data_IF_276024494070
#
_entry.id   IF_276024494070
#
_cell.length_a   1.000
_cell.length_b   1.000
_cell.length_c   1.000
_cell.angle_alpha   90.00
_cell.angle_beta   90.00
_cell.angle_gamma   90.00
#
_symmetry.space_group_name_H-M   'P 1'
#
loop_
_entity.id
_entity.type
_entity.pdbx_description
1 polymer ?
#
# COMPACT_ATOMS: atom_id res chain seq x y z
N UNK A 1 -17.90 14.85 13.54
CA UNK A 1 -17.26 14.55 15.32
C UNK A 1 -15.96 15.28 15.12
N UNK A 2 -16.13 15.74 16.81
CA UNK A 2 -14.21 16.51 17.54
C UNK A 2 -14.45 15.63 18.18
N UNK A 3 -13.40 15.06 18.58
CA UNK A 3 -12.87 14.19 19.51
C UNK A 3 -11.70 15.27 20.40
N UNK A 4 -11.92 15.92 21.46
CA UNK A 4 -10.78 16.79 22.35
C UNK A 4 -9.97 15.30 23.15
N UNK A 5 -8.94 15.97 22.77
CA UNK A 5 -7.88 14.71 23.63
C UNK A 5 -6.81 15.49 24.80
N UNK A 6 -7.01 15.20 26.00
CA UNK A 6 -6.46 15.98 26.85
C UNK A 6 -4.97 16.14 26.73
N UNK A 7 -4.23 15.27 26.24
CA UNK A 7 -2.71 15.40 25.65
C UNK A 7 -2.47 14.38 24.27
N UNK A 8 -0.80 14.38 24.08
CA UNK A 8 -0.22 13.30 23.12
C UNK A 8 -0.35 11.92 23.44
N UNK A 9 -0.65 11.35 24.87
CA UNK A 9 -0.92 10.22 25.29
C UNK A 9 -2.53 9.85 24.49
N UNK A 10 -3.22 10.45 24.89
CA UNK A 10 -4.87 10.54 24.86
C UNK A 10 -5.23 9.98 23.62
N UNK A 11 -4.22 10.87 22.62
CA UNK A 11 -3.86 10.71 21.17
C UNK A 11 -3.98 9.84 20.80
N UNK A 12 -3.30 9.05 20.93
CA UNK A 12 -2.11 7.54 20.96
C UNK A 12 -3.45 6.28 21.18
N UNK A 13 -3.92 6.78 22.19
CA UNK A 13 -4.71 6.11 23.28
C UNK A 13 -5.46 5.46 21.72
N UNK A 14 -6.64 7.01 21.71
CA UNK A 14 -7.63 7.07 20.81
C UNK A 14 -7.22 6.69 19.69
N UNK A 15 -6.24 6.90 18.72
CA UNK A 15 -5.89 6.03 17.94
C UNK A 15 -5.45 4.59 18.01
N UNK A 16 -5.32 4.31 18.85
CA UNK A 16 -4.69 3.22 18.86
C UNK A 16 -6.32 2.02 18.35
N UNK A 17 -7.72 2.86 19.68
CA UNK A 17 -8.52 1.83 19.13
C UNK A 17 -9.61 2.09 18.02
N UNK A 18 -9.09 2.98 16.90
CA UNK A 18 -9.59 3.18 15.55
C UNK A 18 -9.91 1.29 15.14
N UNK A 19 -11.11 1.42 14.00
CA UNK A 19 -10.95 0.36 13.24
C UNK A 19 -9.82 0.64 11.77
N UNK A 20 -9.77 0.11 11.10
CA UNK A 20 -9.42 0.13 9.52
C UNK A 20 -9.90 1.33 8.76
N UNK A 21 -9.17 2.05 8.02
CA UNK A 21 -9.39 3.57 8.01
C UNK A 21 -9.10 3.21 6.05
N UNK A 22 -9.63 3.76 5.19
CA UNK A 22 -8.64 4.11 3.63
C UNK A 22 -7.66 5.15 3.49
N UNK A 23 -7.85 6.40 5.09
CA UNK A 23 -7.03 7.32 5.05
C UNK A 23 -6.75 7.41 6.48
N UNK A 24 -5.17 8.18 6.95
CA UNK A 24 -4.96 9.29 8.05
C UNK A 24 -4.34 9.93 8.19
N UNK A 25 -5.15 11.28 8.47
CA UNK A 25 -4.50 13.12 8.09
C UNK A 25 -3.68 13.60 9.38
N UNK A 26 -2.41 13.73 9.37
CA UNK A 26 -1.93 14.38 10.05
C UNK A 26 -1.92 16.33 9.56
N UNK A 27 -2.32 16.91 10.52
CA UNK A 27 -2.21 18.70 10.79
C UNK A 27 -1.41 19.10 11.62
N UNK A 28 -0.31 19.11 10.84
CA UNK A 28 1.09 19.98 11.60
C UNK A 28 2.20 20.20 11.32
N UNK A 29 3.25 21.61 12.20
CA UNK A 29 3.92 21.75 11.98
C UNK A 29 5.74 20.98 12.08
N UNK A 30 6.32 22.36 12.14
CA UNK A 30 7.78 21.30 12.24
C UNK A 30 7.72 21.23 14.03
N UNK A 31 6.94 22.30 14.55
CA UNK A 31 7.05 21.41 15.94
C UNK A 31 6.27 20.55 16.41
N UNK A 32 5.42 19.62 15.62
CA UNK A 32 4.84 18.66 16.01
C UNK A 32 5.38 16.96 15.15
N UNK A 33 6.91 17.57 14.93
CA UNK A 33 7.40 16.22 13.92
C UNK A 33 7.86 15.03 15.26
N UNK A 34 7.90 15.46 16.53
CA UNK A 34 8.53 13.97 17.54
C UNK A 34 6.80 13.33 17.85
N UNK A 35 5.96 14.01 18.19
CA UNK A 35 4.25 14.07 18.11
C UNK A 35 4.13 13.02 17.01
N UNK A 36 4.14 13.57 16.11
CA UNK A 36 3.50 12.59 14.62
C UNK A 36 5.15 11.66 14.85
N UNK A 37 5.98 11.79 14.67
CA UNK A 37 6.48 10.29 14.97
C UNK A 37 6.24 9.25 15.77
N UNK A 38 6.03 9.45 17.04
CA UNK A 38 5.46 8.64 17.62
C UNK A 38 4.06 7.82 17.29
N UNK A 39 3.09 8.94 16.86
CA UNK A 39 1.73 8.29 16.17
C UNK A 39 2.03 7.41 15.25
N UNK A 40 2.65 7.82 14.17
CA UNK A 40 2.81 7.32 12.88
C UNK A 40 2.73 5.67 12.89
N UNK A 41 3.51 4.71 13.25
CA UNK A 41 3.65 3.51 13.56
C UNK A 41 1.82 3.12 14.22
N UNK A 42 1.21 3.73 14.47
CA UNK A 42 -0.07 3.86 14.74
C UNK A 42 -0.86 3.55 13.76
N UNK A 43 -0.96 4.68 13.15
CA UNK A 43 -1.51 5.44 11.62
C UNK A 43 -1.18 4.04 10.65
N UNK A 44 -0.22 4.00 10.67
CA UNK A 44 0.21 2.55 9.67
C UNK A 44 -0.31 1.63 9.75
N UNK A 45 -0.75 1.12 10.82
CA UNK A 45 -1.59 0.04 11.33
C UNK A 45 -3.06 -0.15 11.14
N UNK A 46 -3.42 1.21 10.71
CA UNK A 46 -5.14 1.87 10.91
C UNK A 46 -5.50 2.06 9.44
N UNK A 47 -4.39 3.00 8.40
CA UNK A 47 -4.92 3.34 7.12
C UNK A 47 -3.82 2.79 6.28
N UNK A 48 -4.37 2.86 5.02
CA UNK A 48 -3.96 2.23 3.79
C UNK A 48 -3.27 3.44 3.21
N UNK A 49 -3.49 4.96 3.45
CA UNK A 49 -2.49 6.03 3.08
C UNK A 49 -2.89 6.75 4.11
N UNK A 50 -1.60 7.22 4.19
CA UNK A 50 -1.36 8.80 5.10
C UNK A 50 -0.54 10.02 4.62
N UNK A 51 -0.97 10.94 4.56
CA UNK A 51 -1.06 12.26 4.69
C UNK A 51 -0.95 13.71 5.74
N UNK A 52 -0.04 14.12 5.11
CA UNK A 52 -0.14 15.79 6.21
C UNK A 52 -0.29 16.86 5.33
N UNK A 53 -0.83 17.75 6.67
CA UNK A 53 -1.24 19.07 5.60
C UNK A 53 -2.21 19.28 4.42
N UNK A 54 -3.40 18.61 4.01
CA UNK A 54 -4.12 18.44 2.96
C UNK A 54 -5.13 17.54 3.39
N UNK A 55 -5.92 17.55 2.57
CA UNK A 55 -7.30 16.90 2.86
C UNK A 55 -7.60 15.11 1.91
N UNK A 56 -7.82 14.18 2.91
CA UNK A 56 -8.14 12.59 2.59
C UNK A 56 -9.00 12.64 0.64
N UNK A 57 -9.38 13.73 0.96
CA UNK A 57 -10.65 13.18 -0.26
C UNK A 57 -10.07 13.42 -1.67
N UNK A 58 -9.03 13.35 -2.50
CA UNK A 58 -8.48 13.76 -3.41
C UNK A 58 -7.67 12.39 -3.20
N UNK A 59 -8.02 11.22 -4.24
CA UNK A 59 -7.26 10.30 -4.95
C UNK A 59 -6.31 10.12 -6.23
N UNK A 60 -5.48 10.44 -6.18
CA UNK A 60 -4.89 10.42 -7.37
C UNK A 60 -4.59 8.97 -8.23
N UNK A 61 -4.60 9.19 -9.48
CA UNK A 61 -4.47 7.53 -9.99
C UNK A 61 -3.56 7.25 -10.52
N UNK A 62 -2.30 7.04 -9.87
CA UNK A 62 -0.96 6.77 -9.70
C UNK A 62 -0.71 5.57 -9.85
N UNK A 63 1.46 4.57 -9.64
CA UNK A 63 1.71 3.92 -9.41
C UNK A 63 1.99 3.78 -7.94
N UNK A 64 2.29 4.75 -7.51
CA UNK A 64 2.50 4.53 -5.70
C UNK A 64 0.72 4.48 -4.91
N UNK A 65 -0.22 4.57 -5.56
CA UNK A 65 -1.60 4.70 -4.78
C UNK A 65 -1.68 3.46 -4.00
N UNK A 66 -2.25 4.38 -2.78
CA UNK A 66 -2.62 3.07 -2.06
C UNK A 66 -3.92 2.71 -1.89
N UNK A 67 -5.28 2.71 -1.97
CA UNK A 67 -6.99 3.34 -2.09
C UNK A 67 -7.35 1.82 -1.60
N UNK A 68 -7.41 1.38 0.00
CA UNK A 68 -7.47 0.37 0.45
C UNK A 68 -6.94 0.65 2.32
N UNK A 69 -6.89 -0.67 2.96
CA UNK A 69 -6.46 -0.47 4.33
C UNK A 69 -7.18 -1.50 5.42
N UNK A 70 -6.66 -1.90 6.21
CA UNK A 70 -7.14 -2.64 7.30
C UNK A 70 -8.68 -2.96 7.28
N UNK A 71 -9.65 -3.81 7.39
CA UNK A 71 -10.68 -4.48 7.72
C UNK A 71 -11.63 -3.38 8.67
N UNK A 72 -12.67 -2.04 8.84
CA UNK A 72 -13.42 -2.29 7.37
C UNK A 72 -12.82 -1.88 6.47
N UNK A 73 -11.77 -0.40 6.08
CA UNK A 73 -12.05 -0.26 5.31
C UNK A 73 -11.89 -1.06 3.61
N UNK A 74 -11.18 -1.66 3.88
CA UNK A 74 -11.52 -3.52 2.98
C UNK A 74 -11.28 -4.58 3.01
N UNK A 75 -11.51 -5.57 2.50
CA UNK A 75 -12.08 -7.09 2.74
C UNK A 75 -10.86 -7.72 2.54
N UNK A 76 -9.75 -7.16 1.83
CA UNK A 76 -7.99 -7.32 1.57
C UNK A 76 -7.08 -7.24 1.54
N UNK A 77 -6.80 -5.86 2.57
CA UNK A 77 -5.59 -5.11 3.24
C UNK A 77 -4.24 -5.10 2.48
N UNK A 78 -4.04 -6.34 1.55
CA UNK A 78 -2.67 -6.52 0.81
C UNK A 78 -2.96 -5.61 -0.38
N UNK A 79 -3.71 -5.04 -0.97
CA UNK A 79 -3.99 -4.86 -2.36
C UNK A 79 -4.64 -3.50 -2.45
N UNK A 80 -4.51 -2.49 -3.24
CA UNK A 80 -5.28 -1.79 -3.52
C UNK A 80 -6.49 -1.44 -4.38
N UNK A 81 -7.30 -0.88 -4.59
CA UNK A 81 -8.50 -0.69 -5.70
C UNK A 81 -8.50 0.54 -6.42
N UNK A 82 -7.26 1.17 -6.83
CA UNK A 82 -6.95 2.45 -7.19
C UNK A 82 -5.31 2.73 -7.52
N UNK A 83 -4.64 2.87 -8.69
CA UNK A 83 -3.69 2.67 -9.75
C UNK A 83 -3.19 1.64 -10.10
N UNK A 84 -1.82 1.77 -10.60
CA UNK A 84 -1.39 0.63 -11.29
C UNK A 84 -1.21 -0.87 -10.87
N UNK A 85 -1.05 -0.62 -9.02
CA UNK A 85 -1.06 -1.90 -8.60
C UNK A 85 -2.21 -2.60 -8.09
N UNK A 86 -3.48 -2.19 -8.61
CA UNK A 86 -4.91 -2.57 -8.71
C UNK A 86 -4.72 -3.55 -9.94
N UNK A 87 -4.14 -4.00 -10.54
CA UNK A 87 -4.18 -5.16 -11.71
C UNK A 87 -4.28 -6.18 -10.97
N UNK A 88 -2.69 -6.38 -10.18
CA UNK A 88 -2.53 -7.75 -9.19
C UNK A 88 -4.26 -8.20 -8.18
N UNK A 89 -4.78 -7.63 -8.42
CA UNK A 89 -6.14 -8.27 -7.89
C UNK A 89 -6.80 -9.38 -8.76
N UNK A 90 -6.69 -9.10 -9.94
CA UNK A 90 -7.20 -10.21 -10.86
C UNK A 90 -5.79 -10.85 -11.62
N UNK A 91 -5.02 -11.31 -11.25
CA UNK A 91 -3.79 -11.95 -11.16
C UNK A 91 -3.42 -13.12 -10.29
N UNK A 92 -2.99 -14.20 -10.84
CA UNK A 92 -2.59 -15.31 -9.63
C UNK A 92 -1.16 -16.25 -10.45
N UNK A 93 -0.41 -16.27 -9.30
CA UNK A 93 1.41 -16.87 -10.08
C UNK A 93 0.90 -18.42 -10.39
N UNK A 94 1.97 -18.96 -11.25
CA UNK A 94 1.85 -20.19 -11.53
C UNK A 94 3.44 -20.44 -11.77
N UNK A 95 3.88 -21.37 -10.96
CA UNK A 95 5.12 -22.23 -12.14
C UNK A 95 5.15 -23.34 -12.53
N UNK A 96 6.49 -23.12 -13.86
CA UNK A 96 6.68 -24.35 -14.85
C UNK A 96 8.01 -24.65 -14.19
N UNK A 97 8.26 -25.84 -13.87
CA UNK A 97 9.20 -26.67 -13.82
C UNK A 97 9.30 -27.48 -14.77
N UNK A 98 10.78 -27.53 -15.31
CA UNK A 98 11.61 -28.54 -16.61
C UNK A 98 10.48 -28.36 -17.96
N UNK A 99 9.77 -27.80 -18.68
CA UNK A 99 9.06 -27.85 -19.37
C UNK A 99 10.14 -27.07 -20.61
N UNK A 100 9.65 -27.95 -21.56
CA UNK A 100 10.16 -27.52 -22.77
C UNK A 100 10.20 -26.64 -23.00
N UNK A 101 10.72 -25.30 -23.84
CA UNK A 101 10.94 -24.47 -24.15
C UNK A 101 9.20 -24.01 -25.62
N UNK A 102 9.44 -25.01 -26.33
CA UNK A 102 7.67 -25.01 -27.07
C UNK A 102 6.15 -24.82 -26.13
N UNK A 103 6.20 -25.35 -24.79
CA UNK A 103 5.49 -25.43 -24.06
C UNK A 103 5.30 -24.12 -22.89
N UNK A 104 6.41 -23.18 -22.74
CA UNK A 104 6.65 -21.86 -22.30
C UNK A 104 5.89 -21.23 -22.70
N UNK A 105 4.87 -20.62 -22.01
CA UNK A 105 4.12 -19.28 -22.35
C UNK A 105 5.20 -18.20 -23.15
N UNK A 106 4.92 -17.25 -23.94
CA UNK A 106 6.21 -16.27 -25.00
C UNK A 106 6.86 -15.36 -23.25
N UNK A 107 6.42 -14.93 -22.38
CA UNK A 107 6.83 -14.19 -21.91
C UNK A 107 7.87 -15.00 -20.51
N UNK A 108 7.89 -15.91 -20.74
CA UNK A 108 8.51 -17.33 -19.66
C UNK A 108 9.97 -17.70 -20.76
N UNK A 109 9.88 -17.66 -22.31
CA UNK A 109 10.91 -18.12 -23.10
C UNK A 109 12.40 -17.60 -22.90
N UNK A 110 12.79 -18.41 -23.08
CA UNK A 110 14.53 -18.06 -22.62
C UNK A 110 14.87 -16.75 -23.46
N UNK A 111 14.54 -16.43 -24.82
CA UNK A 111 14.41 -15.65 -25.70
C UNK A 111 14.01 -14.13 -25.56
N UNK A 112 13.12 -14.25 -24.51
CA UNK A 112 12.27 -12.98 -24.28
C UNK A 112 11.31 -12.40 -25.32
N UNK A 113 10.53 -12.72 -25.75
CA UNK A 113 10.37 -12.49 -27.32
C UNK A 113 9.53 -11.17 -27.14
N UNK A 114 8.86 -11.11 -25.68
CA UNK A 114 8.38 -10.05 -25.49
C UNK A 114 8.96 -9.03 -24.80
N UNK A 115 10.44 -8.26 -24.33
CA UNK A 115 11.18 -7.84 -24.04
C UNK A 115 10.82 -7.74 -22.78
N UNK A 116 10.16 -7.85 -22.07
CA UNK A 116 9.72 -8.15 -20.45
C UNK A 116 10.50 -8.02 -19.60
N UNK A 117 10.08 -7.28 -18.50
CA UNK A 117 11.13 -7.42 -17.12
C UNK A 117 11.11 -8.20 -16.64
N UNK A 118 12.41 -9.45 -16.20
CA UNK A 118 12.44 -10.26 -15.36
C UNK A 118 12.98 -10.39 -14.29
N UNK A 119 12.83 -11.42 -13.23
CA UNK A 119 13.90 -11.45 -12.39
C UNK A 119 14.72 -13.09 -12.30
N UNK A 120 15.86 -12.84 -12.33
CA UNK A 120 16.76 -14.40 -12.59
C UNK A 120 17.50 -14.10 -11.88
N UNK A 121 17.58 -15.06 -10.72
CA UNK A 121 18.05 -15.51 -9.74
C UNK A 121 18.87 -14.54 -8.69
N UNK A 122 17.16 -13.22 -8.31
CA UNK A 122 17.30 -12.00 -7.92
C UNK A 122 17.88 -10.85 -8.43
N UNK A 123 18.31 -10.84 -9.63
CA UNK A 123 18.58 -9.82 -10.48
C UNK A 123 17.59 -9.72 -11.31
N UNK A 124 17.32 -8.55 -11.71
CA UNK A 124 16.45 -7.32 -12.55
C UNK A 124 16.83 -7.91 -14.09
N UNK A 125 16.49 -8.31 -15.00
CA UNK A 125 17.07 -7.97 -15.99
C UNK A 125 15.80 -7.29 -17.09
N UNK A 126 16.30 -6.53 -18.30
CA UNK A 126 15.26 -6.27 -18.91
C UNK A 126 15.59 -7.28 -20.47
#
# INVERSE_FOLDING_TARGET
LVIECADQDEVRQVASQLEGQLTATLQMDDGDLDAAKALLPILERKAGRILANGWPTGVEVCHAMVHGGPYPATSDSRTTSVGSAAIFRFLRPVCYQALPQGLLPEPLKDSNPWQVSRLVDGKREV
#
